data_IF_061947788128
#
_entry.id   IF_061947788128
#
_cell.length_a   1.000
_cell.length_b   1.000
_cell.length_c   1.000
_cell.angle_alpha   90.00
_cell.angle_beta   90.00
_cell.angle_gamma   90.00
#
_symmetry.space_group_name_H-M   'P 1'
#
loop_
_entity.id
_entity.type
_entity.pdbx_description
1 polymer ?
#
# COMPACT_ATOMS: atom_id res chain seq x y z
N UNK A 1 -8.15 -19.69 -1.39
CA UNK A 1 -8.03 -18.02 -1.56
C UNK A 1 -7.27 -17.26 -1.26
N UNK A 2 -7.14 -16.46 -1.81
CA UNK A 2 -6.35 -15.17 -1.97
C UNK A 2 -6.64 -14.62 -0.83
N UNK A 3 -5.95 -14.17 0.48
CA UNK A 3 -6.21 -13.57 1.37
C UNK A 3 -5.40 -12.03 1.39
N UNK A 4 -5.99 -11.00 1.99
CA UNK A 4 -5.59 -9.88 2.46
C UNK A 4 -4.09 -9.98 1.98
N UNK A 5 -3.64 -9.63 0.70
CA UNK A 5 -2.48 -9.52 0.66
C UNK A 5 -1.88 -8.22 1.29
N UNK A 6 -0.81 -7.77 2.00
CA UNK A 6 -0.28 -6.23 2.52
C UNK A 6 1.17 -6.53 2.30
N UNK A 7 1.18 -7.40 1.09
CA UNK A 7 2.89 -7.13 0.76
C UNK A 7 2.97 -6.02 0.07
N UNK A 8 3.90 -5.40 0.46
CA UNK A 8 4.26 -3.94 -0.74
C UNK A 8 5.89 -4.89 -1.47
N UNK A 9 5.63 -6.49 -1.92
CA UNK A 9 6.50 -6.46 -2.83
C UNK A 9 6.59 -6.58 -4.64
N UNK A 10 5.40 -5.85 -4.96
CA UNK A 10 5.00 -5.32 -6.05
C UNK A 10 6.28 -4.47 -6.57
N UNK A 11 6.54 -5.08 -7.63
CA UNK A 11 7.29 -3.97 -8.35
C UNK A 11 6.71 -2.60 -8.44
N UNK A 12 6.78 -1.50 -7.47
CA UNK A 12 6.69 -0.45 -7.72
C UNK A 12 8.13 0.60 -8.38
N UNK A 13 7.54 1.34 -9.24
CA UNK A 13 8.65 2.13 -10.36
C UNK A 13 9.84 3.26 -8.77
N UNK A 14 10.27 2.98 -8.94
CA UNK A 14 11.53 3.97 -8.11
C UNK A 14 10.96 5.24 -8.32
N UNK A 15 10.52 5.90 -9.34
CA UNK A 15 10.45 7.02 -9.35
C UNK A 15 9.13 7.28 -8.66
N UNK A 16 8.28 6.54 -8.47
CA UNK A 16 6.93 6.55 -7.47
C UNK A 16 7.66 6.79 -6.14
N UNK A 17 8.32 5.72 -5.77
CA UNK A 17 9.06 6.24 -4.36
C UNK A 17 9.77 7.56 -4.61
N UNK A 18 10.60 7.61 -5.36
CA UNK A 18 11.21 9.34 -5.02
C UNK A 18 10.40 10.60 -4.84
N UNK A 19 9.12 10.33 -5.76
CA UNK A 19 8.60 11.53 -5.14
C UNK A 19 7.65 11.14 -3.37
N UNK A 20 7.54 10.14 -2.85
CA UNK A 20 7.06 10.07 -1.49
C UNK A 20 8.48 10.34 -0.70
N UNK A 21 9.37 10.12 -1.50
CA UNK A 21 10.91 10.23 -0.35
C UNK A 21 11.32 11.83 -0.32
N UNK A 22 10.40 12.59 -1.21
CA UNK A 22 10.62 14.28 -1.07
C UNK A 22 10.14 14.75 -0.27
N UNK A 23 8.92 14.29 0.50
CA UNK A 23 8.33 14.85 1.48
C UNK A 23 8.57 14.21 2.94
N UNK A 24 9.90 13.46 2.85
CA UNK A 24 10.62 12.93 4.12
C UNK A 24 11.79 13.47 4.33
N UNK A 25 12.01 13.78 5.64
CA UNK A 25 13.45 15.18 6.38
C UNK A 25 14.04 13.96 6.68
N UNK A 26 15.52 13.93 6.91
CA UNK A 26 16.17 13.64 7.83
C UNK A 26 16.06 13.77 9.14
N UNK A 27 15.87 12.81 10.06
CA UNK A 27 16.01 12.78 11.54
C UNK A 27 14.28 11.73 12.03
N UNK A 28 13.40 12.23 11.11
CA UNK A 28 12.57 11.43 11.07
C UNK A 28 11.75 10.48 11.55
N UNK A 29 11.08 9.92 12.06
CA UNK A 29 10.21 8.15 12.43
C UNK A 29 8.94 8.16 11.66
N UNK A 30 9.56 6.98 10.54
CA UNK A 30 8.71 6.37 9.76
C UNK A 30 7.97 5.29 10.08
N UNK A 31 6.67 4.71 9.88
CA UNK A 31 6.17 3.99 10.26
C UNK A 31 5.67 3.31 8.77
N UNK A 32 5.94 2.06 8.04
CA UNK A 32 5.91 1.94 7.09
C UNK A 32 4.86 0.47 6.84
N UNK A 33 3.72 0.79 6.51
CA UNK A 33 2.63 -0.49 6.65
C UNK A 33 2.39 -0.60 5.17
N UNK A 34 2.86 -2.26 5.02
CA UNK A 34 2.46 -3.45 4.23
C UNK A 34 3.99 -3.39 3.65
N UNK A 35 5.23 -3.48 4.32
CA UNK A 35 6.37 -3.17 3.59
C UNK A 35 6.88 -4.34 2.94
N UNK A 36 5.87 -5.61 2.70
CA UNK A 36 6.52 -6.88 2.11
C UNK A 36 7.71 -7.58 2.35
N UNK A 37 8.06 -8.14 2.05
CA UNK A 37 9.26 -9.29 2.81
C UNK A 37 10.52 -8.46 1.86
N UNK A 38 10.57 -7.85 0.96
CA UNK A 38 12.21 -7.37 0.33
C UNK A 38 12.74 -5.83 0.54
N UNK A 39 11.18 -4.87 1.80
CA UNK A 39 12.14 -3.74 2.35
C UNK A 39 12.13 -2.95 1.02
N UNK A 40 11.27 -2.51 -0.48
CA UNK A 40 11.67 -2.00 -1.05
C UNK A 40 11.78 -0.23 -1.13
N UNK A 41 10.74 0.03 -0.33
CA UNK A 41 10.62 1.38 0.45
C UNK A 41 11.47 1.75 1.31
N UNK A 42 12.19 0.95 2.09
CA UNK A 42 13.09 1.51 3.49
C UNK A 42 14.54 1.49 2.48
N UNK A 43 14.86 0.57 1.84
CA UNK A 43 16.11 0.52 1.02
C UNK A 43 16.20 2.06 0.44
N UNK A 44 15.15 2.34 -0.20
CA UNK A 44 15.44 3.62 -1.31
C UNK A 44 15.24 4.70 -0.38
N UNK A 45 14.73 4.81 0.92
CA UNK A 45 14.70 5.69 1.56
C UNK A 45 16.28 6.25 2.02
N UNK A 46 16.18 5.05 2.82
CA UNK A 46 17.71 5.19 3.92
C UNK A 46 19.29 5.21 2.54
N UNK A 47 18.88 5.17 1.53
CA UNK A 47 20.05 5.85 0.22
C UNK A 47 19.80 6.86 0.18
N UNK A 48 18.87 7.68 0.89
CA UNK A 48 18.56 9.27 0.60
C UNK A 48 18.68 10.65 1.68
N UNK A 49 17.75 9.36 2.70
CA UNK A 49 18.02 10.16 4.26
C UNK A 49 18.28 9.63 5.54
N UNK A 50 18.77 10.14 6.05
CA UNK A 50 18.95 9.04 7.99
C UNK A 50 18.00 9.43 8.61
N UNK A 51 16.91 8.51 8.44
CA UNK A 51 15.83 8.12 9.46
C UNK A 51 15.95 6.85 9.72
N UNK A 52 14.38 6.66 11.01
CA UNK A 52 14.50 5.01 11.56
C UNK A 52 13.32 5.14 10.85
N UNK A 53 13.19 3.76 10.55
CA UNK A 53 11.75 3.20 10.31
C UNK A 53 11.32 2.21 10.52
N UNK A 54 10.02 1.98 10.93
CA UNK A 54 9.74 1.28 11.60
C UNK A 54 8.17 0.39 10.63
N UNK A 55 8.37 -1.34 10.27
CA UNK A 55 8.18 -1.81 9.31
C UNK A 55 7.02 -3.02 9.54
N UNK A 56 5.92 -2.73 8.88
CA UNK A 56 4.66 -3.60 9.43
C UNK A 56 4.34 -4.66 8.38
N UNK A 57 4.09 -6.12 8.15
CA UNK A 57 3.43 -7.00 7.67
C UNK A 57 3.06 -8.31 7.83
N UNK A 58 1.46 -8.69 7.50
CA UNK A 58 1.78 -10.17 7.76
C UNK A 58 2.64 -11.18 7.37
N UNK A 59 3.99 -10.92 6.18
CA UNK A 59 4.66 -11.61 6.32
C UNK A 59 6.08 -11.14 6.56
N UNK A 60 6.47 -12.59 6.81
CA UNK A 60 8.09 -12.42 7.45
C UNK A 60 8.84 -11.69 5.86
N UNK A 61 10.13 -10.86 6.86
CA UNK A 61 11.13 -10.10 5.37
C UNK A 61 11.75 -10.92 5.18
N UNK A 62 12.08 -11.96 4.13
CA UNK A 62 12.93 -12.53 3.22
C UNK A 62 14.27 -12.01 3.28
N UNK A 63 15.06 -10.42 3.44
CA UNK A 63 16.47 -10.53 3.18
C UNK A 63 16.81 -9.93 4.48
N UNK A 64 18.60 -9.48 4.49
CA UNK A 64 18.84 -8.89 5.57
C UNK A 64 18.24 -7.32 5.87
N UNK A 65 18.63 -6.98 6.90
CA UNK A 65 18.16 -5.26 6.95
C UNK A 65 19.08 -4.92 8.37
N UNK A 66 19.23 -3.22 8.39
CA UNK A 66 19.70 -2.88 8.92
C UNK A 66 19.14 -2.50 10.45
N UNK A 67 19.35 -3.37 11.11
CA UNK A 67 18.41 -3.21 12.66
C UNK A 67 18.10 -1.90 13.63
N UNK A 68 19.62 -1.18 12.70
CA UNK A 68 19.76 0.06 13.77
C UNK A 68 18.83 1.35 13.24
N UNK A 69 18.25 0.67 11.80
CA UNK A 69 17.75 2.01 10.97
C UNK A 69 16.34 1.47 11.28
N UNK A 70 15.60 0.13 10.92
CA UNK A 70 14.41 -0.31 10.68
C UNK A 70 14.48 -1.79 11.73
N UNK A 71 13.17 -1.07 12.40
CA UNK A 71 12.77 -1.84 13.37
C UNK A 71 11.44 -2.68 12.85
N UNK A 72 11.86 -3.99 12.81
CA UNK A 72 10.35 -5.04 11.93
C UNK A 72 9.55 -5.56 12.56
N UNK A 73 8.05 -5.55 12.82
CA UNK A 73 7.29 -6.56 13.58
C UNK A 73 6.03 -6.74 12.74
N UNK A 74 5.93 -8.47 13.24
CA UNK A 74 4.71 -8.89 12.65
C UNK A 74 3.31 -8.70 12.63
N UNK A 75 2.60 -8.03 12.17
CA UNK A 75 1.11 -7.33 13.01
C UNK A 75 0.17 -7.47 11.31
N UNK A 76 -1.02 -7.87 11.57
CA UNK A 76 -2.28 -7.46 10.71
C UNK A 76 -2.54 -5.98 10.76
N UNK A 77 -2.73 -5.13 9.84
CA UNK A 77 -2.93 -3.95 9.73
C UNK A 77 -4.63 -3.76 10.04
N UNK A 78 -5.18 -5.06 9.31
CA UNK A 78 -6.58 -4.58 10.01
C UNK A 78 -6.82 -5.47 11.29
N UNK A 79 -5.68 -5.10 12.15
CA UNK A 79 -6.12 -5.51 13.64
C UNK A 79 -5.45 -3.53 14.24
N UNK A 80 -6.33 -3.20 15.71
CA UNK A 80 -5.37 -2.13 16.15
C UNK A 80 -4.26 -2.50 16.75
N UNK A 81 -3.27 -1.44 16.33
CA UNK A 81 -2.02 -1.72 17.10
C UNK A 81 -1.51 -0.15 17.64
N UNK A 82 -0.81 -0.08 18.48
CA UNK A 82 -0.23 1.62 19.10
C UNK A 82 1.31 1.28 19.04
N UNK A 83 2.12 1.95 18.87
CA UNK A 83 3.74 2.23 19.06
C UNK A 83 4.05 2.99 20.51
N UNK A 84 4.61 2.26 20.88
CA UNK A 84 5.56 3.14 21.85
C UNK A 84 5.49 4.85 22.08
N UNK A 85 5.85 5.29 20.44
CA UNK A 85 6.07 6.26 20.59
C UNK A 85 5.37 7.36 19.30
N UNK A 86 4.70 7.87 18.63
CA UNK A 86 4.10 8.45 17.49
C UNK A 86 5.56 8.66 16.40
N UNK A 87 5.06 8.76 15.23
CA UNK A 87 5.87 8.34 14.19
C UNK A 87 5.72 10.07 13.31
N UNK A 88 6.80 10.38 12.35
CA UNK A 88 6.36 12.12 11.91
C UNK A 88 5.62 11.96 10.85
N UNK A 89 5.89 10.37 9.89
CA UNK A 89 5.57 10.36 8.70
C UNK A 89 4.65 8.22 8.69
N UNK A 90 3.63 8.71 8.12
CA UNK A 90 2.73 6.88 8.07
C UNK A 90 2.69 6.62 6.70
N UNK A 91 3.45 5.91 5.82
CA UNK A 91 3.54 5.28 4.91
C UNK A 91 2.30 3.87 4.21
N UNK A 92 2.08 4.20 3.29
CA UNK A 92 1.33 2.91 2.64
C UNK A 92 1.28 2.69 1.27
N UNK A 93 1.74 1.69 0.35
CA UNK A 93 1.42 2.09 -0.76
C UNK A 93 1.34 0.31 -1.85
N UNK A 94 -0.22 0.71 -2.63
CA UNK A 94 -0.86 0.06 -3.12
C UNK A 94 -1.46 -1.52 -2.20
N UNK A 95 -2.10 -0.76 -0.92
CA UNK A 95 -2.78 -1.69 0.34
C UNK A 95 -4.12 -1.64 -0.11
N UNK A 96 -4.35 -0.58 0.10
CA UNK A 96 -5.92 0.23 0.80
C UNK A 96 -6.77 -0.86 -0.02
N UNK A 97 -6.58 -0.99 -1.09
CA UNK A 97 -7.40 -1.75 -2.10
C UNK A 97 -7.91 -3.24 -1.88
N UNK A 98 -6.70 -4.02 -0.83
CA UNK A 98 -6.33 -5.23 -0.29
C UNK A 98 -7.19 -5.37 0.84
N UNK A 99 -7.41 -4.52 1.80
CA UNK A 99 -8.40 -4.45 2.96
C UNK A 99 -9.67 -4.59 3.15
N UNK A 100 -9.63 -5.37 3.77
CA UNK A 100 -11.36 -5.49 4.24
C UNK A 100 -11.92 -4.26 5.20
N UNK A 101 -11.40 -4.21 6.60
CA UNK A 101 -11.22 -3.38 7.85
C UNK A 101 -10.37 -1.74 7.60
N UNK A 102 -10.60 -1.29 5.80
CA UNK A 102 -10.06 0.14 5.66
C UNK A 102 -9.86 1.24 7.22
N UNK A 103 -11.05 0.94 7.33
CA UNK A 103 -11.32 2.07 8.99
C UNK A 103 -10.14 2.00 9.50
N UNK A 104 -10.20 0.44 10.02
CA UNK A 104 -8.74 0.10 11.32
C UNK A 104 -7.68 0.31 10.51
N UNK A 105 -6.94 0.02 9.02
CA UNK A 105 -5.68 0.94 9.08
C UNK A 105 -5.99 2.36 9.10
N UNK A 106 -6.32 2.72 8.72
CA UNK A 106 -6.70 4.20 8.66
C UNK A 106 -7.06 4.82 9.90
N UNK A 107 -7.25 4.04 11.49
CA UNK A 107 -7.43 4.12 12.56
C UNK A 107 -5.93 4.01 12.96
N UNK A 108 -5.42 3.16 12.24
CA UNK A 108 -3.86 2.99 13.20
C UNK A 108 -2.65 3.72 12.27
N UNK A 109 -3.09 4.15 10.99
CA UNK A 109 -2.76 5.39 10.65
C UNK A 109 -2.48 6.62 11.51
N UNK A 110 -3.63 6.79 12.16
CA UNK A 110 -3.98 8.42 12.71
C UNK A 110 -3.99 8.20 14.21
N UNK A 111 -3.47 7.00 14.91
CA UNK A 111 -3.14 6.82 16.31
C UNK A 111 -1.37 6.66 16.46
N UNK A 112 -1.06 6.33 14.88
CA UNK A 112 0.45 6.26 15.30
C UNK A 112 0.94 7.52 14.89
N UNK A 113 0.30 8.44 13.98
CA UNK A 113 0.96 9.87 13.67
C UNK A 113 0.68 10.88 14.75
N UNK A 114 2.07 11.72 14.73
CA UNK A 114 2.17 12.52 15.58
C UNK A 114 1.22 14.09 15.12
N UNK A 115 0.75 14.99 15.65
CA UNK A 115 -0.06 15.93 15.57
C UNK A 115 0.66 16.95 14.50
N UNK A 116 0.19 17.16 13.34
CA UNK A 116 0.76 17.56 12.36
C UNK A 116 1.80 16.89 11.51
N UNK A 117 2.25 15.43 11.12
CA UNK A 117 2.78 14.49 10.63
C UNK A 117 1.98 14.50 9.75
N UNK A 118 2.55 13.59 8.75
CA UNK A 118 1.98 13.24 7.11
C UNK A 118 1.74 11.75 7.20
N UNK A 119 0.56 11.69 6.29
CA UNK A 119 0.34 10.27 5.62
C UNK A 119 0.86 10.42 4.45
N UNK A 120 1.75 9.72 3.80
CA UNK A 120 1.91 9.24 2.48
C UNK A 120 1.09 8.13 1.60
N UNK A 121 0.57 7.92 0.76
CA UNK A 121 0.04 6.67 0.10
C UNK A 121 -0.31 6.30 -1.27
N UNK A 122 -0.36 5.36 -1.03
CA UNK A 122 -1.32 5.18 -2.87
C UNK A 122 -2.12 3.91 -3.23
N UNK A 123 -2.80 3.98 -4.34
CA UNK A 123 -3.46 3.06 -4.15
C UNK A 123 -4.01 3.58 -5.92
N UNK A 124 -4.52 2.27 -6.38
CA UNK A 124 -5.26 2.26 -7.78
C UNK A 124 -6.20 3.24 -7.74
N UNK A 125 -6.25 4.62 -8.75
CA UNK A 125 -7.53 5.42 -9.21
C UNK A 125 -8.57 4.87 -10.06
N UNK A 126 -9.76 4.53 -9.32
CA UNK A 126 -10.92 4.00 -10.38
C UNK A 126 -11.60 5.35 -11.21
N UNK A 127 -10.99 6.53 -10.90
CA UNK A 127 -11.29 7.58 -12.08
C UNK A 127 -10.14 8.15 -12.79
N UNK A 128 -9.25 6.89 -13.00
CA UNK A 128 -8.51 7.11 -14.13
C UNK A 128 -8.97 6.72 -15.36
N UNK A 129 -8.44 7.68 -16.25
CA UNK A 129 -8.93 7.60 -17.91
C UNK A 129 -8.88 6.11 -18.19
N UNK A 130 -8.44 4.83 -17.44
CA UNK A 130 -8.20 3.25 -18.03
C UNK A 130 -9.85 3.20 -17.41
N UNK A 131 -9.74 2.94 -16.53
CA UNK A 131 -11.68 2.57 -15.54
C UNK A 131 -12.43 3.22 -16.02
N UNK A 132 -12.56 4.84 -16.67
CA UNK A 132 -13.41 5.27 -17.13
C UNK A 132 -13.84 5.01 -18.55
N UNK A 133 -12.62 4.85 -19.60
CA UNK A 133 -12.93 4.13 -20.56
C UNK A 133 -13.19 2.59 -20.45
N UNK A 134 -12.81 1.70 -19.42
CA UNK A 134 -13.32 0.35 -19.35
C UNK A 134 -14.63 0.21 -19.31
N UNK A 135 -15.26 1.14 -18.24
CA UNK A 135 -16.59 1.23 -17.89
C UNK A 135 -17.77 1.84 -18.77
N UNK A 136 -16.90 2.88 -19.53
CA UNK A 136 -17.67 3.49 -21.13
C UNK A 136 -18.07 2.66 -22.32
N UNK A 137 -17.42 0.74 -22.13
CA UNK A 137 -17.44 -0.13 -22.96
C UNK A 137 -18.14 -0.67 -22.93
N UNK A 138 -18.98 -0.80 -20.96
CA UNK A 138 -19.06 -1.84 -20.00
C UNK A 138 -18.57 -2.85 -19.83
N UNK A 139 -17.27 -2.90 -19.54
CA UNK A 139 -16.49 -3.56 -19.10
C UNK A 139 -15.93 -3.43 -17.23
N UNK A 140 -15.95 -4.25 -16.59
CA UNK A 140 -15.33 -4.07 -15.42
C UNK A 140 -14.09 -3.55 -15.24
N UNK A 141 -13.96 -2.57 -14.92
CA UNK A 141 -12.62 -1.84 -14.56
C UNK A 141 -11.70 -3.03 -13.79
N UNK A 142 -10.30 -2.85 -14.54
CA UNK A 142 -9.44 -3.68 -14.79
C UNK A 142 -8.60 -3.79 -13.63
N UNK A 143 -8.39 -2.59 -12.66
CA UNK A 143 -7.68 -2.57 -11.32
C UNK A 143 -8.97 -3.43 -10.14
N UNK A 144 -10.11 -3.67 -10.47
CA UNK A 144 -10.99 -3.96 -9.51
C UNK A 144 -11.23 -5.73 -10.09
N UNK A 145 -11.52 -6.42 -9.13
CA UNK A 145 -11.43 -7.60 -9.07
C UNK A 145 -13.26 -8.03 -7.94
N UNK A 146 -14.30 -8.59 -8.59
CA UNK A 146 -15.52 -9.44 -8.20
C UNK A 146 -15.69 -10.56 -7.72
N UNK A 147 -14.24 -11.24 -8.34
CA UNK A 147 -13.82 -12.69 -7.33
C UNK A 147 -12.87 -13.07 -7.14
N UNK A 148 -12.52 -14.38 -5.50
CA UNK A 148 -11.59 -14.45 -5.29
C UNK A 148 -11.41 -15.62 -5.76
N UNK A 149 -11.68 -15.96 -6.70
CA UNK A 149 -10.86 -17.42 -7.73
C UNK A 149 -10.84 -17.15 -9.22
N UNK A 150 -11.02 -15.93 -9.78
CA UNK A 150 -11.05 -14.97 -11.03
C UNK A 150 -11.22 -13.68 -11.50
N UNK A 151 -9.50 -13.62 -11.25
CA UNK A 151 -9.77 -11.94 -11.28
C UNK A 151 -10.05 -11.38 -12.81
N UNK A 152 -10.78 -11.63 -13.71
CA UNK A 152 -10.77 -10.94 -15.03
C UNK A 152 -12.34 -11.41 -15.40
N UNK A 153 -13.52 -11.55 -14.87
CA UNK A 153 -14.61 -11.37 -14.57
C UNK A 153 -14.83 -10.23 -15.08
N UNK A 154 -15.76 -10.13 -16.41
CA UNK A 154 -16.29 -8.76 -16.81
C UNK A 154 -15.57 -7.73 -17.37
N UNK A 155 -13.95 -7.98 -17.03
CA UNK A 155 -13.01 -7.31 -17.78
C UNK A 155 -12.58 -6.97 -18.87
N UNK A 156 -12.48 -7.97 -20.15
CA UNK A 156 -12.78 -8.34 -21.53
C UNK A 156 -11.74 -8.34 -21.88
N UNK A 157 -11.05 -7.76 -23.10
CA UNK A 157 -9.74 -7.36 -23.45
C UNK A 157 -8.25 -6.66 -22.09
N UNK A 158 -8.72 -5.91 -21.53
CA UNK A 158 -8.24 -4.96 -20.97
C UNK A 158 -7.76 -5.65 -19.28
N UNK A 159 -8.16 -6.33 -18.99
CA UNK A 159 -8.19 -7.15 -17.98
C UNK A 159 -7.41 -8.57 -18.54
N UNK A 160 -7.71 -8.99 -19.35
CA UNK A 160 -6.94 -10.53 -19.81
C UNK A 160 -5.38 -10.30 -20.14
N UNK A 161 -4.94 -8.48 -20.93
CA UNK A 161 -3.72 -7.83 -21.04
C UNK A 161 -3.07 -7.71 -19.81
N UNK A 162 -3.94 -6.84 -18.89
CA UNK A 162 -3.68 -6.66 -17.51
C UNK A 162 -2.92 -8.16 -16.39
N UNK A 163 -3.60 -8.78 -17.00
CA UNK A 163 -3.64 -9.89 -15.82
C UNK A 163 -3.76 -11.49 -16.75
N UNK A 164 -2.67 -11.81 -17.86
CA UNK A 164 -3.18 -13.19 -18.59
C UNK A 164 -3.17 -13.96 -18.18
N UNK A 165 -2.20 -14.43 -16.63
CA UNK A 165 -2.78 -15.99 -15.87
C UNK A 165 -4.21 -15.51 -14.98
N UNK A 166 -4.63 -14.42 -15.11
CA UNK A 166 -6.37 -14.62 -14.12
C UNK A 166 -6.16 -14.43 -12.75
N UNK A 167 -4.90 -14.93 -12.15
CA UNK A 167 -4.76 -14.88 -10.58
C UNK A 167 -5.02 -14.03 -10.12
N UNK A 168 -6.11 -14.14 -9.32
CA UNK A 168 -6.83 -13.18 -8.33
C UNK A 168 -5.64 -12.46 -7.08
N UNK A 169 -5.35 -11.44 -7.17
CA UNK A 169 -4.75 -10.35 -6.13
C UNK A 169 -5.71 -9.96 -5.32
N UNK A 170 -6.68 -9.84 -4.96
CA UNK A 170 -7.58 -9.36 -4.47
C UNK A 170 -8.37 -7.80 -4.15
N UNK A 171 -8.25 -7.23 -5.08
CA UNK A 171 -8.39 -5.56 -5.63
C UNK A 171 -9.95 -5.00 -4.91
N UNK A 172 -10.44 -5.91 -4.01
CA UNK A 172 -11.96 -5.07 -3.95
C UNK A 172 -12.55 -4.32 -2.97
N UNK A 173 -11.91 -3.20 -3.19
CA UNK A 173 -12.33 -1.40 -3.59
C UNK A 173 -11.89 -0.50 -4.24
N UNK A 174 -12.22 0.07 -5.03
CA UNK A 174 -11.70 1.24 -5.80
C UNK A 174 -12.07 2.26 -5.05
N UNK A 175 -10.93 3.12 -5.09
CA UNK A 175 -10.84 4.43 -4.61
C UNK A 175 -10.63 5.59 -5.41
N UNK A 176 -11.35 6.86 -5.64
CA UNK A 176 -11.09 7.90 -5.97
C UNK A 176 -10.13 9.11 -5.30
N UNK A 177 -9.82 9.66 -6.11
CA UNK A 177 -8.97 10.86 -5.45
C UNK A 177 -9.44 11.57 -4.26
N UNK A 178 -11.14 11.90 -4.33
CA UNK A 178 -12.32 12.48 -3.85
C UNK A 178 -12.34 12.18 -2.42
N UNK A 179 -12.18 10.25 -2.64
CA UNK A 179 -12.50 9.54 -1.34
C UNK A 179 -11.45 9.62 -0.35
N UNK A 180 -10.38 9.21 -1.13
CA UNK A 180 -8.86 9.10 -0.11
C UNK A 180 -8.90 10.55 0.33
N UNK A 181 -9.12 12.16 -0.26
CA UNK A 181 -8.99 12.93 0.61
C UNK A 181 -9.82 13.35 1.61
N UNK A 182 -11.44 12.39 1.31
CA UNK A 182 -11.97 12.85 2.59
C UNK A 182 -12.26 11.95 3.66
N UNK A 183 -11.55 10.72 3.38
CA UNK A 183 -11.17 9.68 4.81
C UNK A 183 -9.98 9.95 5.74
#
# INVERSE_FOLDING_TARGET
MVKNKQGGDNIIDRAFYGLAITHIKDHEHILNLGCGSHLNFERNLLNKHNVTITSCDINPISIPYESEHIIFFKQDVETLFTLDSKVDVVTFFELIEHIDKTDILLQNCYNNLKIGGVLICSVPNLASIYARVELLLGFQPHILEVSNVCSNFGTGVFGKLNNPNNEPIHHIRGFTLAAIKEM
#
